data_IF_056800763865
#
_entry.id   IF_056800763865
#
_cell.length_a   1.000
_cell.length_b   1.000
_cell.length_c   1.000
_cell.angle_alpha   90.00
_cell.angle_beta   90.00
_cell.angle_gamma   90.00
#
_symmetry.space_group_name_H-M   'P 1'
#
loop_
_entity.id
_entity.type
_entity.pdbx_description
1 polymer ?
#
# COMPACT_ATOMS: atom_id res chain seq x y z
N UNK A 1 -6.84 20.31 33.13
CA UNK A 1 -7.22 20.00 32.19
C UNK A 1 -5.66 20.12 31.25
N UNK A 2 -5.29 19.40 30.83
CA UNK A 2 -3.78 19.25 30.12
C UNK A 2 -3.94 19.80 28.99
N UNK A 3 -2.83 21.03 28.85
CA UNK A 3 -2.64 21.53 27.66
C UNK A 3 -2.28 21.02 26.43
N UNK A 4 -3.23 20.95 25.45
CA UNK A 4 -3.00 20.86 24.49
C UNK A 4 -2.20 20.74 22.99
N UNK A 5 -1.03 19.90 23.32
CA UNK A 5 0.43 20.40 22.94
C UNK A 5 -0.11 20.72 21.41
N UNK A 6 0.35 21.72 20.50
CA UNK A 6 0.28 22.02 18.82
C UNK A 6 1.67 20.92 18.32
N UNK A 7 1.14 19.84 18.36
CA UNK A 7 2.34 19.09 17.40
C UNK A 7 1.92 19.92 16.48
N UNK A 8 3.26 19.66 15.67
CA UNK A 8 3.14 20.18 14.36
C UNK A 8 3.01 19.35 13.43
N UNK A 9 2.56 20.16 12.42
CA UNK A 9 2.43 19.41 11.13
C UNK A 9 3.54 18.71 10.48
N UNK A 10 2.78 16.93 10.58
CA UNK A 10 4.47 16.19 9.33
C UNK A 10 5.07 16.66 8.22
N UNK A 11 6.49 17.11 8.20
CA UNK A 11 6.95 17.72 6.66
C UNK A 11 6.97 16.46 5.35
N UNK A 12 6.71 16.64 4.45
CA UNK A 12 6.06 16.18 3.32
C UNK A 12 7.18 16.54 2.52
N UNK A 13 7.53 15.89 1.07
CA UNK A 13 8.39 16.21 0.27
C UNK A 13 7.62 15.96 -1.15
N UNK A 14 7.24 16.98 -2.20
CA UNK A 14 6.29 16.91 -3.55
C UNK A 14 7.27 15.82 -4.47
N UNK A 15 6.85 15.19 -4.69
CA UNK A 15 7.22 14.25 -5.89
C UNK A 15 8.39 15.40 -6.86
N UNK A 16 7.95 16.04 -7.69
CA UNK A 16 8.77 17.01 -8.38
C UNK A 16 10.04 17.76 -7.52
N UNK A 17 9.70 17.95 -6.03
CA UNK A 17 10.75 18.71 -5.05
C UNK A 17 11.84 17.64 -4.62
N UNK A 18 11.40 16.39 -4.74
CA UNK A 18 12.34 15.53 -3.91
C UNK A 18 13.89 15.21 -4.29
N UNK A 19 14.93 15.26 -3.65
CA UNK A 19 16.08 15.09 -3.92
C UNK A 19 16.75 13.97 -3.13
N UNK A 20 17.14 13.05 -3.95
CA UNK A 20 17.77 11.57 -3.89
C UNK A 20 18.98 11.86 -3.24
N UNK A 21 19.92 12.84 -3.07
CA UNK A 21 20.82 13.02 -2.26
C UNK A 21 20.19 12.83 -0.37
N UNK A 22 19.41 13.42 -0.52
CA UNK A 22 19.21 13.59 1.43
C UNK A 22 18.41 12.28 1.99
N UNK A 23 18.57 10.97 0.73
CA UNK A 23 17.89 9.67 1.08
C UNK A 23 18.93 8.83 1.40
N UNK A 24 18.81 8.68 2.98
CA UNK A 24 19.91 8.04 3.71
C UNK A 24 19.18 6.87 3.80
N UNK A 25 20.21 5.15 4.26
CA UNK A 25 19.32 4.44 4.56
C UNK A 25 20.42 3.75 5.79
N UNK A 26 19.60 2.95 6.85
CA UNK A 26 20.23 2.17 7.74
C UNK A 26 20.70 1.55 7.16
N UNK A 27 21.89 0.70 7.85
CA UNK A 27 22.22 -1.31 7.35
C UNK A 27 21.00 -1.83 7.45
N UNK A 28 20.79 -3.29 6.89
CA UNK A 28 19.94 -4.10 6.84
C UNK A 28 20.28 -4.90 8.19
N UNK A 29 19.29 -5.16 8.91
CA UNK A 29 19.27 -6.23 9.82
C UNK A 29 18.71 -7.37 9.07
N UNK A 30 19.83 -8.32 9.33
CA UNK A 30 19.35 -10.05 9.00
C UNK A 30 19.51 -11.04 10.09
N UNK A 31 19.67 -10.20 11.22
CA UNK A 31 19.86 -11.14 12.45
C UNK A 31 18.41 -11.37 13.04
N UNK A 32 17.57 -10.62 12.63
CA UNK A 32 15.50 -10.40 13.28
C UNK A 32 15.35 -11.82 13.46
N UNK A 33 14.25 -12.12 14.28
CA UNK A 33 13.31 -13.58 13.98
C UNK A 33 12.67 -13.57 12.47
N UNK A 34 12.16 -12.64 11.46
CA UNK A 34 11.14 -12.60 10.58
C UNK A 34 12.43 -12.93 9.48
N UNK A 35 11.34 -13.66 8.73
CA UNK A 35 12.07 -14.62 7.37
C UNK A 35 12.92 -13.28 6.21
N UNK A 36 12.43 -11.82 6.65
CA UNK A 36 12.81 -10.93 5.60
C UNK A 36 13.83 -10.32 6.85
N UNK A 37 14.89 -9.64 6.13
CA UNK A 37 15.51 -8.70 6.64
C UNK A 37 15.17 -7.49 6.50
N UNK A 38 15.46 -6.50 7.29
CA UNK A 38 14.85 -5.36 7.44
C UNK A 38 15.75 -3.92 7.42
N UNK A 39 15.64 -2.75 6.98
CA UNK A 39 16.35 -1.30 6.69
C UNK A 39 15.08 -0.71 6.86
N UNK A 40 14.92 0.93 7.53
CA UNK A 40 14.61 1.73 7.58
C UNK A 40 15.12 2.82 6.48
N UNK A 41 14.55 3.36 5.38
CA UNK A 41 14.64 4.28 4.71
C UNK A 41 14.69 5.83 5.96
N UNK A 42 15.55 6.66 5.74
CA UNK A 42 15.67 8.16 6.75
C UNK A 42 16.14 9.37 5.49
N UNK A 43 15.11 10.03 5.85
CA UNK A 43 15.81 11.55 4.77
C UNK A 43 15.87 12.51 5.64
N UNK A 44 16.96 13.25 5.27
CA UNK A 44 17.11 14.90 5.65
C UNK A 44 16.17 15.90 5.23
N UNK A 45 15.66 16.46 6.53
CA UNK A 45 14.42 17.16 5.66
C UNK A 45 15.11 18.73 6.34
N UNK A 46 15.04 19.58 5.73
CA UNK A 46 15.87 21.14 6.02
C UNK A 46 15.08 21.93 7.05
N UNK A 47 14.62 21.25 8.11
CA UNK A 47 14.48 21.96 9.82
C UNK A 47 15.80 21.47 10.60
N UNK A 48 16.70 20.67 10.08
CA UNK A 48 17.92 20.53 11.19
C UNK A 48 17.20 19.50 12.21
N UNK A 49 16.00 18.85 12.34
CA UNK A 49 16.10 18.11 12.91
C UNK A 49 16.50 16.61 12.46
N UNK A 50 16.58 15.56 13.37
CA UNK A 50 16.88 14.27 13.59
C UNK A 50 16.22 13.49 11.77
N UNK A 51 17.04 12.66 11.35
CA UNK A 51 16.53 12.14 10.16
C UNK A 51 15.26 11.35 10.33
N UNK A 52 14.23 11.15 9.26
CA UNK A 52 12.89 10.82 9.29
C UNK A 52 12.55 10.25 7.80
N UNK A 53 11.46 8.98 8.24
CA UNK A 53 10.87 8.32 7.01
C UNK A 53 10.51 9.60 5.86
N UNK A 54 11.18 9.22 4.66
CA UNK A 54 10.64 10.12 3.73
C UNK A 54 9.25 9.81 3.38
N UNK A 55 8.35 10.98 3.18
CA UNK A 55 6.92 11.54 3.13
C UNK A 55 6.67 11.62 1.54
N UNK A 56 6.37 11.13 0.98
CA UNK A 56 6.14 11.74 -1.07
C UNK A 56 5.09 11.92 -0.68
N UNK A 57 4.95 13.45 -1.23
CA UNK A 57 3.48 14.02 -1.49
C UNK A 57 3.21 13.99 -3.20
N UNK A 58 2.27 13.14 -3.56
CA UNK A 58 1.99 13.00 -4.96
C UNK A 58 1.24 14.10 -5.55
N UNK A 59 0.84 14.83 -6.73
CA UNK A 59 0.32 15.22 -7.52
C UNK A 59 -1.25 15.04 -7.87
N UNK A 60 -2.47 14.76 -8.03
CA UNK A 60 -3.59 14.40 -8.72
C UNK A 60 -3.28 13.43 -9.09
N UNK A 61 -3.90 11.93 -9.38
CA UNK A 61 -3.10 10.92 -9.98
C UNK A 61 -5.27 10.52 -10.23
N UNK A 62 -5.39 9.99 -11.66
CA UNK A 62 -7.12 9.31 -11.57
C UNK A 62 -6.31 7.48 -11.80
N UNK A 63 -7.21 7.15 -11.17
CA UNK A 63 -7.02 5.64 -11.61
C UNK A 63 -7.64 4.91 -12.39
N UNK A 64 -6.95 5.13 -13.95
CA UNK A 64 -7.02 5.11 -15.35
C UNK A 64 -7.24 3.51 -15.65
N UNK A 65 -6.46 2.85 -14.83
CA UNK A 65 -6.13 1.34 -14.96
C UNK A 65 -5.48 0.72 -13.33
N UNK A 66 -5.74 -0.40 -13.04
CA UNK A 66 -5.48 -0.97 -11.92
C UNK A 66 -6.51 -0.86 -10.44
N UNK A 67 -5.95 -0.82 -9.22
CA UNK A 67 -6.69 -0.11 -8.14
C UNK A 67 -6.56 -1.33 -7.53
N UNK A 68 -7.42 -1.38 -5.97
CA UNK A 68 -7.66 -2.33 -5.20
C UNK A 68 -7.84 -3.80 -5.90
N UNK A 69 -7.24 -4.84 -5.84
CA UNK A 69 -7.66 -6.28 -6.19
C UNK A 69 -9.03 -6.40 -5.47
N UNK A 70 -9.57 -6.90 -6.37
CA UNK A 70 -11.33 -7.33 -5.54
C UNK A 70 -11.08 -8.56 -5.06
N UNK A 71 -11.69 -8.94 -4.07
CA UNK A 71 -11.69 -10.07 -3.03
C UNK A 71 -12.17 -11.46 -4.16
N UNK A 72 -13.13 -11.05 -5.06
CA UNK A 72 -13.25 -12.03 -5.58
C UNK A 72 -12.89 -11.62 -7.70
N UNK A 73 -13.19 -12.70 -8.51
CA UNK A 73 -13.05 -12.57 -9.56
C UNK A 73 -13.80 -13.91 -10.19
N UNK A 74 -15.27 -13.48 -10.73
CA UNK A 74 -16.12 -14.45 -10.89
C UNK A 74 -16.61 -14.80 -9.71
N UNK A 75 -17.08 -16.36 -9.74
CA UNK A 75 -16.88 -17.24 -8.08
C UNK A 75 -15.75 -17.77 -7.65
N UNK A 76 -14.57 -17.17 -7.92
CA UNK A 76 -13.54 -17.40 -6.96
C UNK A 76 -13.00 -16.88 -6.43
N UNK A 77 -13.00 -17.06 -4.44
CA UNK A 77 -12.22 -15.83 -3.93
C UNK A 77 -10.73 -15.92 -3.94
N UNK A 78 -10.42 -14.81 -4.12
CA UNK A 78 -8.60 -14.80 -4.41
C UNK A 78 -7.97 -14.51 -2.69
N UNK A 79 -8.69 -13.76 -1.76
CA UNK A 79 -8.47 -13.49 -0.74
C UNK A 79 -9.50 -13.47 0.06
N UNK A 80 -8.90 -14.21 1.34
CA UNK A 80 -9.63 -15.01 2.53
C UNK A 80 -9.95 -13.46 3.43
N UNK A 81 -9.01 -12.71 3.75
CA UNK A 81 -9.00 -11.93 4.23
C UNK A 81 -8.75 -10.38 3.79
N UNK A 82 -9.45 -9.30 3.78
CA UNK A 82 -8.89 -8.10 3.62
C UNK A 82 -7.72 -7.43 4.39
N UNK A 83 -7.20 -8.14 5.27
CA UNK A 83 -5.66 -8.29 5.59
C UNK A 83 -4.56 -8.26 4.76
N UNK A 84 -4.98 -9.16 3.49
CA UNK A 84 -3.94 -9.82 2.74
C UNK A 84 -4.03 -8.93 1.22
N UNK A 85 -5.33 -8.54 1.31
CA UNK A 85 -5.22 -7.49 0.05
C UNK A 85 -5.16 -6.26 0.79
N UNK A 86 -4.09 -6.11 1.57
CA UNK A 86 -4.79 -4.78 1.99
C UNK A 86 -3.12 -3.68 1.19
N UNK A 87 -3.38 -3.55 0.16
CA UNK A 87 -2.72 -3.09 -0.54
C UNK A 87 -3.53 -2.48 -1.85
N UNK A 88 -2.63 -1.83 -2.93
CA UNK A 88 -3.17 -1.21 -3.92
C UNK A 88 -1.93 -1.15 -5.29
N UNK A 89 -2.68 -1.36 -6.81
CA UNK A 89 -1.76 -1.26 -7.42
C UNK A 89 -2.32 0.41 -8.23
N UNK A 90 -1.16 1.46 -8.36
CA UNK A 90 -1.55 2.65 -8.75
C UNK A 90 -0.73 2.90 -10.22
N UNK A 91 -1.14 2.94 -10.95
CA UNK A 91 -0.95 2.90 -12.26
C UNK A 91 0.10 4.70 -12.42
N UNK A 92 1.04 4.27 -13.62
CA UNK A 92 2.03 5.24 -13.89
C UNK A 92 1.56 5.80 -15.38
N UNK A 93 0.27 6.48 -15.48
CA UNK A 93 0.16 6.97 -16.54
C UNK A 93 0.65 8.27 -16.92
N UNK A 94 1.49 8.00 -18.14
CA UNK A 94 2.11 9.29 -18.52
C UNK A 94 1.55 10.15 -19.39
N UNK A 95 0.31 10.05 -19.11
CA UNK A 95 -0.87 11.54 -19.92
C UNK A 95 -0.72 12.12 -18.71
N UNK A 96 -0.10 11.93 -17.33
CA UNK A 96 -1.09 12.65 -16.03
C UNK A 96 0.30 12.95 -15.19
N UNK A 97 0.58 14.40 -15.28
CA UNK A 97 1.64 15.10 -14.63
C UNK A 97 1.74 14.19 -12.99
N UNK A 98 1.04 14.03 -12.74
CA UNK A 98 0.87 13.65 -10.66
C UNK A 98 2.02 12.37 -10.97
N UNK A 99 1.35 11.44 -11.97
CA UNK A 99 2.35 9.79 -12.36
C UNK A 99 3.57 9.92 -13.06
N UNK A 100 3.78 11.00 -13.87
CA UNK A 100 5.30 11.34 -14.16
C UNK A 100 6.44 11.82 -13.05
N UNK A 101 5.62 12.77 -12.26
CA UNK A 101 6.00 13.27 -10.88
C UNK A 101 6.95 12.40 -10.39
N UNK A 102 5.95 11.15 -10.04
CA UNK A 102 5.88 10.25 -8.99
C UNK A 102 6.78 8.85 -9.85
N UNK A 103 6.53 8.96 -10.62
CA UNK A 103 7.85 7.85 -11.33
C UNK A 103 9.17 8.57 -11.45
N UNK A 104 9.35 9.65 -11.93
CA UNK A 104 10.52 10.43 -11.38
C UNK A 104 11.03 10.28 -10.01
N UNK A 105 10.39 10.25 -9.02
CA UNK A 105 11.04 10.49 -7.53
C UNK A 105 10.97 8.85 -7.55
N UNK A 106 10.46 7.77 -7.50
CA UNK A 106 10.69 6.78 -7.42
C UNK A 106 11.62 6.14 -8.37
N UNK A 107 11.77 6.27 -9.74
CA UNK A 107 13.08 5.85 -10.48
C UNK A 107 14.62 6.24 -10.34
N UNK A 108 14.39 7.52 -9.40
CA UNK A 108 15.89 7.66 -8.74
C UNK A 108 15.96 6.81 -7.37
N UNK A 109 14.73 6.56 -6.53
CA UNK A 109 14.94 5.92 -5.42
C UNK A 109 15.42 4.67 -6.25
N UNK A 110 14.71 3.78 -7.10
CA UNK A 110 15.11 2.55 -7.77
C UNK A 110 17.18 2.77 -8.49
N UNK A 111 17.10 3.70 -9.06
CA UNK A 111 18.97 4.06 -9.48
C UNK A 111 19.55 3.77 -8.26
N UNK A 112 19.19 4.51 -7.20
CA UNK A 112 20.36 4.56 -5.97
C UNK A 112 20.22 3.20 -4.86
N UNK A 113 19.40 2.70 -5.26
CA UNK A 113 19.11 1.54 -4.72
C UNK A 113 20.07 0.11 -5.27
N UNK A 114 20.01 0.54 -6.68
CA UNK A 114 20.33 -0.69 -7.60
C UNK A 114 21.82 -0.46 -7.56
N UNK A 115 22.27 0.93 -7.24
CA UNK A 115 24.03 1.08 -7.39
C UNK A 115 24.78 0.04 -6.11
N UNK A 116 26.07 -0.14 -6.75
CA UNK A 116 27.07 -1.30 -6.56
C UNK A 116 27.02 -1.07 -5.26
N UNK A 117 27.53 0.42 -4.50
CA UNK A 117 28.42 0.79 -3.33
C UNK A 117 26.96 0.73 -2.61
N UNK A 118 25.44 1.64 -2.63
CA UNK A 118 24.62 1.75 -1.79
C UNK A 118 23.97 0.44 -1.28
N UNK A 119 24.18 -0.69 -2.11
CA UNK A 119 23.93 -1.97 -1.87
C UNK A 119 25.14 -2.46 -1.09
N UNK A 120 26.69 -2.58 -1.15
CA UNK A 120 27.32 -2.30 -0.23
C UNK A 120 27.49 -1.94 1.08
N UNK A 121 26.68 -0.84 1.31
CA UNK A 121 26.45 -0.33 2.40
C UNK A 121 25.38 -0.46 2.80
N UNK A 122 23.95 -0.97 2.18
CA UNK A 122 22.98 -1.67 3.31
C UNK A 122 23.36 -3.15 3.66
N UNK A 123 24.00 -3.73 3.39
CA UNK A 123 24.94 -5.02 3.53
C UNK A 123 26.30 -5.29 4.57
N UNK A 124 26.76 -3.81 4.80
CA UNK A 124 28.20 -4.04 5.55
C UNK A 124 28.09 -4.54 6.62
N UNK A 125 27.44 -4.26 7.96
CA UNK A 125 26.90 -5.26 8.83
C UNK A 125 27.13 -6.75 8.58
N UNK A 126 27.02 -7.44 7.48
CA UNK A 126 27.70 -8.58 7.36
C UNK A 126 29.20 -8.47 6.50
N UNK A 127 29.79 -9.31 6.82
CA UNK A 127 31.53 -9.04 6.87
C UNK A 127 31.53 -9.97 5.73
N UNK A 128 30.62 -10.68 4.55
CA UNK A 128 30.66 -11.14 3.26
C UNK A 128 30.28 -9.61 2.22
N UNK A 129 31.06 -9.47 1.78
CA UNK A 129 31.16 -8.73 0.53
C UNK A 129 29.92 -9.50 -0.80
N UNK A 130 30.23 -11.39 -0.77
CA UNK A 130 29.31 -12.29 -1.20
C UNK A 130 28.14 -12.39 -1.18
N UNK A 131 26.95 -11.66 0.31
CA UNK A 131 25.94 -11.05 0.45
C UNK A 131 25.41 -10.50 -0.57
N UNK A 132 26.12 -9.17 -0.49
CA UNK A 132 25.95 -8.02 -1.64
C UNK A 132 25.83 -8.14 -2.86
N UNK A 133 26.90 -9.11 -3.05
CA UNK A 133 26.88 -9.80 -4.77
C UNK A 133 25.85 -10.48 -4.71
N UNK A 134 24.97 -11.49 -3.94
CA UNK A 134 23.92 -12.51 -4.18
C UNK A 134 22.73 -11.80 -4.20
N UNK A 135 22.41 -10.25 -3.66
CA UNK A 135 21.15 -9.60 -3.52
C UNK A 135 20.74 -9.27 -4.79
N UNK A 136 20.08 -9.05 -4.86
CA UNK A 136 19.32 -8.61 -6.58
C UNK A 136 18.30 -7.52 -6.02
N UNK A 137 18.53 -6.34 -7.07
CA UNK A 137 17.09 -5.65 -6.66
C UNK A 137 15.70 -5.52 -6.88
N UNK A 138 14.79 -5.46 -6.51
CA UNK A 138 13.14 -5.71 -6.54
C UNK A 138 12.86 -4.26 -7.16
N UNK A 139 12.89 -3.63 -8.23
CA UNK A 139 12.36 -2.05 -8.47
C UNK A 139 11.13 -2.24 -8.09
N UNK A 140 10.73 -0.91 -7.45
CA UNK A 140 9.34 0.03 -7.08
C UNK A 140 8.89 -0.12 -8.25
N UNK A 141 9.11 0.48 -9.37
CA UNK A 141 8.32 0.99 -10.42
C UNK A 141 8.44 -1.12 -11.32
N UNK A 142 7.01 -1.44 -11.67
CA UNK A 142 6.77 -2.86 -11.93
C UNK A 142 6.36 -2.41 -13.29
N UNK A 143 7.07 -2.87 -14.51
CA UNK A 143 6.50 -2.90 -16.23
C UNK A 143 5.62 -3.88 -15.77
N UNK A 144 4.23 -3.88 -16.76
CA UNK A 144 3.47 -4.94 -16.80
C UNK A 144 3.46 -5.91 -17.74
N UNK A 145 4.64 -6.20 -18.64
CA UNK A 145 4.63 -7.36 -19.43
C UNK A 145 4.98 -8.27 -18.59
N UNK A 146 5.60 -8.09 -17.56
CA UNK A 146 6.13 -8.61 -17.08
C UNK A 146 7.77 -8.07 -17.15
N UNK A 147 8.31 -7.40 -15.93
CA UNK A 147 9.67 -8.18 -16.11
C UNK A 147 10.19 -9.39 -15.60
N UNK A 148 9.66 -10.45 -17.06
CA UNK A 148 10.50 -11.26 -17.47
C UNK A 148 12.27 -10.52 -17.29
N UNK A 149 12.68 -11.14 -16.44
CA UNK A 149 14.02 -10.72 -16.04
C UNK A 149 14.90 -10.55 -17.33
N UNK A 150 15.29 -9.47 -17.93
CA UNK A 150 16.90 -9.73 -18.78
C UNK A 150 17.78 -10.66 -18.06
N UNK A 151 17.53 -11.63 -18.06
CA UNK A 151 18.60 -12.96 -17.61
C UNK A 151 19.61 -12.89 -19.06
N UNK A 152 20.37 -11.84 -19.15
CA UNK A 152 21.41 -11.94 -19.73
C UNK A 152 21.94 -13.28 -19.14
N UNK A 153 21.78 -14.45 -19.68
CA UNK A 153 21.79 -15.58 -20.02
C UNK A 153 23.08 -15.14 -21.50
N UNK A 154 24.00 -15.28 -20.70
CA UNK A 154 25.52 -15.09 -21.73
C UNK A 154 25.68 -16.81 -21.86
N UNK A 155 24.57 -17.68 -22.95
CA UNK A 155 24.55 -18.48 -22.85
C UNK A 155 24.71 -19.28 -24.42
N UNK A 156 25.79 -19.43 -24.88
CA UNK A 156 26.27 -19.68 -26.15
C UNK A 156 25.48 -20.89 -26.67
N UNK A 157 23.98 -21.34 -27.07
CA UNK A 157 23.31 -22.56 -27.40
C UNK A 157 22.65 -22.04 -28.56
N UNK A 158 23.51 -23.02 -29.51
CA UNK A 158 23.23 -22.76 -30.93
C UNK A 158 22.06 -23.19 -31.76
N UNK A 159 21.03 -23.72 -31.12
CA UNK A 159 20.17 -23.99 -31.89
C UNK A 159 19.00 -23.23 -32.33
N UNK A 160 18.74 -22.99 -33.44
CA UNK A 160 17.64 -22.22 -34.73
C UNK A 160 16.71 -23.35 -34.72
N UNK A 161 15.89 -23.41 -33.71
CA UNK A 161 14.11 -23.79 -33.89
C UNK A 161 13.22 -22.45 -33.68
N UNK A 162 12.85 -21.47 -34.40
CA UNK A 162 11.96 -20.41 -33.94
C UNK A 162 10.30 -20.08 -34.43
N UNK A 163 10.00 -20.84 -33.20
CA UNK A 163 8.35 -20.30 -33.27
C UNK A 163 8.19 -18.78 -33.70
N UNK A 164 7.47 -18.48 -34.65
CA UNK A 164 7.37 -17.34 -34.76
C UNK A 164 5.72 -16.54 -33.85
N UNK A 165 6.14 -16.05 -33.27
CA UNK A 165 5.00 -15.47 -31.66
C UNK A 165 4.20 -14.53 -32.76
N UNK A 166 2.81 -14.70 -33.10
CA UNK A 166 1.67 -14.37 -33.43
C UNK A 166 0.98 -13.24 -32.80
N UNK A 167 1.52 -11.80 -33.38
CA UNK A 167 1.12 -10.66 -32.92
C UNK A 167 0.04 -10.47 -32.78
N UNK A 168 -0.98 -10.87 -31.37
CA UNK A 168 -2.40 -10.16 -31.02
C UNK A 168 -2.09 -8.63 -30.59
N UNK A 169 -2.70 -8.13 -31.75
CA UNK A 169 -2.72 -6.34 -32.21
C UNK A 169 -3.39 -6.04 -31.20
N UNK A 170 -4.28 -5.94 -30.82
CA UNK A 170 -5.99 -5.87 -30.16
C UNK A 170 -5.68 -5.24 -28.65
N UNK A 171 -4.15 -6.15 -27.90
CA UNK A 171 -4.55 -5.35 -26.21
C UNK A 171 -4.29 -4.62 -25.92
N UNK A 172 -5.13 -3.98 -25.00
CA UNK A 172 -4.92 -3.06 -24.74
C UNK A 172 -3.69 -2.37 -23.72
N UNK A 173 -2.88 -1.20 -23.88
CA UNK A 173 -1.45 -0.83 -23.55
C UNK A 173 -1.90 -1.17 -21.84
N UNK A 174 -1.28 -1.44 -21.30
CA UNK A 174 -1.13 -1.75 -19.78
C UNK A 174 0.33 -0.75 -19.43
N UNK A 175 0.11 0.26 -18.47
CA UNK A 175 0.52 0.89 -17.66
C UNK A 175 1.64 0.31 -17.07
N UNK A 176 2.75 1.01 -16.58
CA UNK A 176 3.92 0.59 -15.44
C UNK A 176 2.84 0.78 -14.12
N UNK A 177 3.35 0.27 -13.25
CA UNK A 177 2.12 0.36 -12.08
C UNK A 177 3.71 0.54 -10.66
N UNK A 178 3.01 0.70 -9.60
CA UNK A 178 3.46 0.45 -8.22
C UNK A 178 2.85 -0.03 -7.15
N UNK A 179 3.25 -1.02 -6.36
CA UNK A 179 2.43 -1.51 -5.12
C UNK A 179 2.22 -0.82 -3.89
N UNK A 180 1.17 -0.19 -3.94
CA UNK A 180 1.22 0.38 -2.29
C UNK A 180 0.62 -0.45 -1.34
N UNK A 181 0.82 -0.07 -0.36
CA UNK A 181 0.51 -1.32 1.07
C UNK A 181 -0.44 -0.25 1.79
N UNK A 182 -1.28 -0.11 2.21
CA UNK A 182 -2.36 0.43 3.38
C UNK A 182 -1.18 0.58 4.71
N UNK A 183 -1.68 1.69 5.56
CA UNK A 183 -1.27 0.87 6.84
C UNK A 183 -2.45 0.26 7.44
N UNK A 184 -2.14 -0.70 8.04
CA UNK A 184 -3.25 -1.51 8.35
C UNK A 184 -2.61 -2.04 10.16
N UNK A 185 -3.40 -1.81 11.20
CA UNK A 185 -3.34 -2.42 12.56
C UNK A 185 -3.08 -4.09 12.63
N UNK A 186 -2.25 -4.36 13.19
CA UNK A 186 -1.54 -5.98 13.19
C UNK A 186 -2.65 -6.53 13.90
N UNK A 187 -3.56 -6.34 15.00
CA UNK A 187 -4.28 -6.95 15.79
C UNK A 187 -5.31 -7.02 15.43
N UNK A 188 -5.94 -5.98 14.45
CA UNK A 188 -7.82 -5.62 14.45
C UNK A 188 -7.52 -5.90 12.68
N UNK A 189 -6.35 -5.73 12.21
CA UNK A 189 -6.81 -5.37 10.80
C UNK A 189 -7.58 -4.38 9.98
N UNK A 190 -7.83 -3.01 10.85
CA UNK A 190 -8.36 -1.74 10.71
C UNK A 190 -7.20 -1.12 9.59
N UNK A 191 -7.60 -0.37 8.87
CA UNK A 191 -6.95 0.34 8.30
C UNK A 191 -7.05 2.01 8.77
N UNK A 192 -5.55 1.82 9.20
CA UNK A 192 -4.63 3.20 10.05
C UNK A 192 -4.65 4.57 8.70
N UNK A 193 -4.52 4.49 7.86
CA UNK A 193 -4.65 4.97 6.36
C UNK A 193 -5.62 6.21 6.80
N UNK A 194 -5.30 7.41 6.84
CA UNK A 194 -6.21 8.72 6.83
C UNK A 194 -7.33 8.69 5.50
N UNK A 195 -7.98 8.40 5.43
CA UNK A 195 -8.96 8.46 4.47
C UNK A 195 -10.03 9.98 4.33
N UNK A 196 -9.31 10.87 3.18
CA UNK A 196 -10.33 12.13 3.40
C UNK A 196 -11.18 11.98 1.75
N UNK A 197 -12.82 12.07 1.85
CA UNK A 197 -13.46 12.43 0.52
C UNK A 197 -13.42 13.90 0.30
N UNK A 198 -13.72 14.22 -0.82
CA UNK A 198 -13.89 15.40 -1.35
C UNK A 198 -15.21 15.34 -2.58
N UNK A 199 -16.03 15.79 -2.47
CA UNK A 199 -17.30 15.98 -3.33
C UNK A 199 -16.64 16.95 -3.88
N UNK A 200 -17.35 16.98 -5.50
CA UNK A 200 -16.68 17.72 -6.80
C UNK A 200 -15.32 18.49 -6.35
N UNK A 201 -14.75 19.35 -7.78
CA UNK A 201 -13.76 19.87 -8.17
C UNK A 201 -13.23 20.73 -6.91
N UNK A 202 -14.36 21.73 -6.37
CA UNK A 202 -13.61 22.72 -4.96
C UNK A 202 -13.94 21.92 -3.90
N UNK A 203 -14.72 20.79 -3.38
CA UNK A 203 -15.38 20.90 -2.11
C UNK A 203 -13.92 20.48 -1.38
N UNK A 204 -14.12 20.80 0.00
CA UNK A 204 -13.23 21.06 1.22
C UNK A 204 -13.08 19.37 1.73
N UNK A 205 -12.21 18.87 1.54
CA UNK A 205 -11.54 17.58 1.96
C UNK A 205 -11.80 17.02 3.34
N UNK A 206 -12.99 16.20 3.37
CA UNK A 206 -13.67 15.87 4.70
C UNK A 206 -12.80 14.29 5.25
N UNK A 207 -12.47 14.33 6.57
CA UNK A 207 -12.07 12.79 6.92
C UNK A 207 -13.31 11.97 6.67
N UNK A 208 -13.00 10.50 6.52
CA UNK A 208 -14.30 9.59 6.82
C UNK A 208 -13.79 8.72 7.52
N UNK A 209 -14.29 8.50 8.66
CA UNK A 209 -14.26 8.04 10.00
C UNK A 209 -15.06 6.47 9.63
N UNK A 210 -15.29 6.15 8.89
CA UNK A 210 -16.37 5.18 8.49
C UNK A 210 -15.51 4.05 7.85
N UNK A 211 -14.16 4.05 7.05
CA UNK A 211 -13.83 3.25 6.60
C UNK A 211 -12.48 2.68 7.36
N UNK A 212 -12.84 1.38 7.66
CA UNK A 212 -12.44 0.34 8.13
C UNK A 212 -11.28 -0.28 7.63
N UNK A 213 -12.20 -1.14 6.66
CA UNK A 213 -11.77 -2.35 6.18
C UNK A 213 -11.60 -1.70 4.73
N UNK A 214 -10.72 -2.72 3.64
CA UNK A 214 -10.06 -2.79 2.32
C UNK A 214 -11.74 -2.39 1.35
N UNK A 215 -12.98 -3.36 2.36
CA UNK A 215 -13.85 -3.31 1.26
C UNK A 215 -14.48 -1.81 1.45
N UNK A 216 -14.19 -1.22 2.88
CA UNK A 216 -14.81 0.28 2.96
C UNK A 216 -13.93 0.90 2.09
N UNK A 217 -12.91 1.23 1.65
CA UNK A 217 -12.04 1.72 0.87
C UNK A 217 -12.21 1.42 -0.39
N UNK A 218 -12.86 0.70 -0.94
CA UNK A 218 -12.98 -0.33 -2.06
C UNK A 218 -13.93 0.05 -2.90
N UNK A 219 -15.26 0.66 -2.02
CA UNK A 219 -16.29 1.46 -2.15
C UNK A 219 -16.48 3.03 -2.74
N UNK A 220 -15.09 3.58 -2.37
CA UNK A 220 -15.05 5.20 -2.56
C UNK A 220 -13.86 5.04 -3.22
N UNK A 221 -12.90 4.49 -3.23
CA UNK A 221 -11.54 4.41 -4.64
C UNK A 221 -11.94 3.63 -5.43
N UNK A 222 -13.02 3.43 -6.18
CA UNK A 222 -13.14 2.80 -7.31
C UNK A 222 -12.44 3.56 -8.35
N UNK A 223 -12.53 2.43 -10.05
CA UNK A 223 -11.99 3.16 -10.67
C UNK A 223 -12.46 4.59 -11.73
N UNK A 224 -11.32 5.16 -12.21
CA UNK A 224 -11.74 6.60 -12.96
C UNK A 224 -11.70 7.35 -11.43
N UNK A 225 -11.85 7.07 -10.18
CA UNK A 225 -11.44 8.52 -8.77
C UNK A 225 -10.36 8.99 -9.58
N UNK A 226 -9.77 9.69 -8.97
CA UNK A 226 -8.79 10.65 -8.75
C UNK A 226 -8.70 11.14 -7.23
N UNK A 227 -6.88 10.51 -6.70
CA UNK A 227 -6.36 10.80 -5.79
C UNK A 227 -4.95 11.44 -5.25
N UNK A 228 -4.88 11.90 -4.01
CA UNK A 228 -3.22 12.76 -3.86
C UNK A 228 -3.31 12.02 -2.74
N UNK A 229 -1.92 11.71 -2.84
CA UNK A 229 -1.54 10.17 -2.02
C UNK A 229 -0.11 11.07 -0.83
N UNK A 230 -0.56 10.89 0.32
CA UNK A 230 1.28 10.60 1.26
C UNK A 230 1.73 9.13 1.03
N UNK A 231 2.51 9.59 0.17
CA UNK A 231 3.52 8.02 0.30
C UNK A 231 4.31 7.78 1.12
N UNK A 232 4.54 7.10 2.21
CA UNK A 232 5.98 6.72 3.33
C UNK A 232 6.53 5.61 2.40
N UNK A 233 8.39 6.10 2.04
CA UNK A 233 9.12 5.21 1.77
C UNK A 233 9.59 4.32 3.08
N UNK A 234 8.62 3.06 3.52
CA UNK A 234 8.69 2.36 4.98
C UNK A 234 9.07 1.78 4.94
N UNK A 235 9.94 0.91 4.47
CA UNK A 235 10.70 -0.38 4.88
C UNK A 235 12.00 -1.19 3.39
N UNK A 236 13.30 -0.70 3.59
CA UNK A 236 13.81 -2.12 2.53
C UNK A 236 13.86 -3.34 3.53
N UNK A 237 13.23 -4.17 2.32
CA UNK A 237 13.24 -5.62 2.72
C UNK A 237 14.36 -5.86 2.17
N UNK A 238 14.82 -8.05 2.73
CA UNK A 238 15.62 -8.56 2.29
C UNK A 238 15.66 -9.75 2.61
N UNK A 239 15.14 -10.72 1.42
CA UNK A 239 14.89 -12.10 1.43
C UNK A 239 16.22 -13.13 2.26
N UNK A 240 15.88 -13.65 3.41
CA UNK A 240 16.91 -14.64 3.63
C UNK A 240 16.96 -15.57 2.73
N UNK A 241 16.24 -16.76 2.06
CA UNK A 241 15.52 -17.41 1.05
C UNK A 241 16.31 -16.83 -0.35
N UNK A 242 16.48 -18.15 -1.00
CA UNK A 242 17.05 -17.83 -2.29
C UNK A 242 15.26 -18.19 -3.15
N UNK A 243 15.17 -17.44 -4.17
CA UNK A 243 13.87 -17.26 -4.87
C UNK A 243 14.45 -18.54 -6.00
N UNK A 244 13.52 -19.65 -5.92
CA UNK A 244 13.26 -20.94 -7.13
C UNK A 244 13.73 -20.54 -8.18
N UNK A 245 12.69 -19.19 -9.05
CA UNK A 245 12.97 -18.92 -10.09
C UNK A 245 14.05 -18.05 -10.49
N UNK A 246 14.61 -17.52 -9.60
CA UNK A 246 15.84 -16.83 -10.43
C UNK A 246 17.41 -17.42 -9.39
N UNK A 247 17.11 -18.02 -8.75
CA UNK A 247 18.45 -18.46 -7.75
C UNK A 247 19.24 -17.30 -7.32
N UNK A 248 18.50 -16.61 -6.94
CA UNK A 248 19.05 -15.25 -6.54
C UNK A 248 18.11 -14.85 -5.14
N UNK A 249 19.06 -13.82 -4.32
CA UNK A 249 18.17 -13.66 -3.09
C UNK A 249 17.38 -11.58 -3.31
N UNK A 250 16.43 -11.50 -3.37
CA UNK A 250 15.76 -10.51 -3.67
C UNK A 250 15.90 -9.30 -2.79
N UNK A 251 15.97 -8.07 -2.69
CA UNK A 251 15.65 -7.04 -1.97
C UNK A 251 15.11 -6.18 -2.67
N UNK A 252 14.11 -5.30 -1.69
CA UNK A 252 12.79 -4.26 -2.66
C UNK A 252 12.70 -3.34 -1.27
N UNK A 253 12.13 -2.16 -1.69
CA UNK A 253 11.35 -1.26 -1.08
C UNK A 253 10.17 -1.39 -0.97
N UNK A 254 9.23 -1.30 0.36
CA UNK A 254 7.78 -1.24 0.63
C UNK A 254 7.18 0.15 0.60
N UNK A 255 6.41 0.84 -0.37
CA UNK A 255 5.47 2.15 0.06
C UNK A 255 4.84 1.77 0.78
N UNK A 256 3.91 2.56 2.19
CA UNK A 256 3.24 2.31 2.87
C UNK A 256 2.30 4.00 2.32
N UNK A 257 0.55 4.02 2.53
CA UNK A 257 0.10 4.90 2.42
C UNK A 257 -0.25 5.28 3.55
N UNK A 258 -0.37 6.86 4.24
CA UNK A 258 -0.10 7.48 5.59
C UNK A 258 -1.68 7.79 5.66
N UNK A 259 -1.91 8.64 4.36
CA UNK A 259 -2.70 9.75 4.35
C UNK A 259 -3.47 9.77 2.56
N UNK A 260 -4.76 9.96 2.81
CA UNK A 260 -5.04 9.61 0.75
C UNK A 260 -6.20 10.80 1.36
N UNK A 261 -6.16 11.78 -0.41
CA UNK A 261 -7.21 12.42 -0.66
C UNK A 261 -8.22 11.75 -1.28
N UNK A 262 -9.22 11.46 -1.99
CA UNK A 262 -10.07 10.86 -2.50
C UNK A 262 -11.61 12.07 -3.19
N UNK A 263 -10.91 12.27 -4.51
CA UNK A 263 -12.56 12.62 -5.30
C UNK A 263 -12.64 11.71 -6.09
N UNK A 264 -14.28 10.85 -5.64
CA UNK A 264 -14.87 9.35 -6.33
C UNK A 264 -15.24 10.02 -7.71
N UNK A 265 -15.43 9.57 -8.45
CA UNK A 265 -15.71 9.35 -9.88
C UNK A 265 -17.26 10.30 -9.79
N UNK A 266 -17.37 11.66 -10.59
CA UNK A 266 -18.75 11.92 -10.62
C UNK A 266 -20.17 11.73 -11.31
N UNK A 267 -19.38 10.37 -12.51
CA UNK A 267 -20.21 9.27 -12.66
C UNK A 267 -20.95 8.50 -11.88
N UNK A 268 -21.98 9.06 -11.09
CA UNK A 268 -23.26 8.25 -10.73
C UNK A 268 -23.20 7.36 -11.89
N UNK A 269 -23.83 5.72 -11.12
CA UNK A 269 -24.42 5.17 -12.44
C UNK A 269 -25.95 5.38 -12.60
N UNK A 270 -26.81 4.82 -13.71
CA UNK A 270 -28.12 5.80 -14.07
C UNK A 270 -28.82 4.82 -12.89
N UNK A 271 -28.36 3.73 -12.66
CA UNK A 271 -29.12 2.82 -10.81
C UNK A 271 -28.85 4.00 -10.03
N UNK A 272 -27.95 4.51 -9.69
CA UNK A 272 -27.91 5.51 -8.27
C UNK A 272 -28.81 6.80 -8.27
N UNK A 273 -29.00 7.26 -9.71
CA UNK A 273 -29.97 7.78 -10.66
C UNK A 273 -31.32 8.16 -9.97
N UNK A 274 -31.61 6.73 -10.63
CA UNK A 274 -33.01 5.44 -10.40
C UNK A 274 -33.38 4.99 -8.97
N UNK A 275 -32.30 4.99 -7.93
CA UNK A 275 -32.49 4.91 -6.10
C UNK A 275 -34.06 5.73 -5.91
N UNK A 276 -34.22 7.00 -5.78
CA UNK A 276 -34.78 7.74 -5.98
C UNK A 276 -36.35 7.16 -6.77
N UNK A 277 -37.27 6.61 -6.17
CA UNK A 277 -38.21 5.60 -6.70
C UNK A 277 -38.99 7.11 -8.17
N UNK A 278 -38.19 6.07 -8.90
CA UNK A 278 -38.55 7.26 -10.28
C UNK A 278 -40.11 6.99 -11.13
N UNK A 279 -41.22 6.09 -10.44
CA UNK A 279 -42.57 5.98 -10.78
C UNK A 279 -42.83 7.17 -10.06
N UNK A 280 -43.11 8.49 -10.68
CA UNK A 280 -44.12 9.37 -11.10
C UNK A 280 -45.42 8.87 -10.74
N UNK A 281 -45.92 8.65 -9.54
CA UNK A 281 -47.27 7.77 -9.26
C UNK A 281 -48.22 8.32 -10.11
N UNK A 282 -48.77 7.52 -11.06
CA UNK A 282 -49.98 8.25 -12.34
C UNK A 282 -50.89 7.58 -11.54
N UNK A 283 -51.49 8.35 -10.66
CA UNK A 283 -52.67 8.81 -9.67
C UNK A 283 -53.35 9.68 -10.91
N UNK A 284 -53.97 9.00 -12.04
CA UNK A 284 -54.92 10.05 -13.04
C UNK A 284 -56.12 10.77 -12.12
N UNK A 285 -55.46 11.86 -11.98
CA UNK A 285 -56.52 13.14 -11.35
C UNK A 285 -56.33 13.68 -12.79
N UNK A 286 -57.17 13.11 -13.89
CA UNK A 286 -58.33 13.93 -14.57
C UNK A 286 -58.76 14.51 -14.45
N UNK A 287 -58.49 16.05 -14.20
CA UNK A 287 -59.44 17.25 -13.86
C UNK A 287 -58.71 18.02 -14.81
N UNK A 288 -59.30 17.68 -15.96
CA UNK A 288 -60.18 19.25 -17.16
C UNK A 288 -60.65 20.14 -16.17
N UNK A 289 -60.22 21.24 -15.97
CA UNK A 289 -61.26 22.15 -15.30
C UNK A 289 -60.43 23.25 -16.13
N UNK A 290 -60.26 23.69 -17.33
CA UNK A 290 -60.46 25.52 -17.72
C UNK A 290 -61.09 25.85 -17.12
N UNK A 291 -60.57 27.04 -16.10
CA UNK A 291 -61.06 28.12 -15.78
C UNK A 291 -59.81 29.35 -16.63
N UNK A 292 -60.33 30.09 -17.21
CA UNK A 292 -59.39 31.12 -18.45
C UNK A 292 -59.55 32.40 -17.74
N UNK A 293 -58.59 33.06 -16.65
CA UNK A 293 -59.07 34.82 -16.40
C UNK A 293 -57.38 35.31 -15.86
N UNK A 294 -57.09 35.93 -16.49
CA UNK A 294 -56.58 37.00 -16.44
C UNK A 294 -55.03 37.55 -15.27
N UNK A 295 -54.48 38.54 -16.38
CA UNK A 295 -53.38 39.52 -15.72
C UNK A 295 -54.27 40.19 -14.54
N UNK A 296 -53.50 40.97 -13.86
CA UNK A 296 -52.94 42.23 -14.28
C UNK A 296 -51.15 42.45 -14.00
N UNK A 297 -50.23 42.88 -14.54
CA UNK A 297 -50.27 44.39 -14.94
C UNK A 297 -49.81 45.45 -13.21
N UNK A 298 -48.64 45.25 -13.64
CA UNK A 298 -47.73 46.88 -13.19
C UNK A 298 -47.84 47.33 -11.80
N UNK A 299 -47.08 47.36 -11.29
CA UNK A 299 -46.94 48.78 -10.41
C UNK A 299 -45.62 48.99 -9.76
N UNK A 300 -44.36 50.10 -10.08
CA UNK A 300 -43.23 50.19 -9.53
C UNK A 300 -43.68 51.31 -8.80
N UNK A 301 -42.15 51.58 -8.25
CA UNK A 301 -41.27 52.48 -7.19
C UNK A 301 -42.10 52.45 -5.48
N UNK A 302 -41.16 52.96 -4.29
CA UNK A 302 -39.87 53.40 -4.63
C UNK A 302 -38.75 53.04 -3.07
N UNK A 303 -37.88 53.35 -3.23
CA UNK A 303 -36.34 53.71 -2.53
C UNK A 303 -36.90 54.66 -1.21
N UNK A 304 -36.66 54.77 -0.32
CA UNK A 304 -35.69 55.66 0.32
C UNK A 304 -34.51 55.24 1.25
N UNK A 305 -33.36 55.35 1.19
CA UNK A 305 -32.21 55.34 2.27
C UNK A 305 -32.24 55.85 3.90
N UNK A 306 -32.51 55.71 4.69
CA UNK A 306 -31.04 56.75 6.01
C UNK A 306 -30.42 55.81 7.60
N UNK A 307 -29.71 56.42 7.71
CA UNK A 307 -28.97 56.10 9.18
C UNK A 307 -30.27 56.33 10.16
N UNK A 308 -29.42 56.34 11.39
CA UNK A 308 -28.37 56.17 12.10
C UNK A 308 -28.51 55.77 13.50
N UNK A 309 -27.39 55.67 14.21
CA UNK A 309 -27.34 55.18 15.36
C UNK A 309 -28.36 55.33 16.59
N UNK A 310 -28.16 54.44 17.90
CA UNK A 310 -27.97 55.04 19.18
C UNK A 310 -27.68 53.63 19.75
N UNK A 311 -26.80 54.00 20.86
CA UNK A 311 -26.53 52.73 22.06
C UNK A 311 -28.15 52.66 23.22
N UNK A 312 -27.24 51.88 24.51
CA UNK A 312 -28.12 51.52 25.53
C UNK A 312 -28.82 50.27 25.35
N UNK A 313 -28.85 49.41 25.69
CA UNK A 313 -28.12 48.79 27.06
C UNK A 313 -29.67 48.74 28.13
N UNK A 314 -29.14 47.18 29.23
CA UNK A 314 -30.29 46.96 30.02
C UNK A 314 -31.11 45.98 30.17
N UNK A 315 -31.23 45.08 30.95
CA UNK A 315 -32.51 44.04 31.93
C UNK A 315 -33.40 43.30 30.85
N UNK A 316 -34.41 42.32 31.25
CA UNK A 316 -33.93 41.56 31.52
C UNK A 316 -35.19 40.32 32.26
N UNK A 317 -35.45 38.96 31.93
CA UNK A 317 -36.27 37.97 32.46
C UNK A 317 -35.90 36.97 32.22
N UNK A 318 -35.63 36.11 33.96
CA UNK A 318 -35.70 34.64 33.64
C UNK A 318 -36.64 33.82 33.12
N UNK A 319 -36.57 32.28 32.74
CA UNK A 319 -37.71 31.34 33.11
C UNK A 319 -36.97 30.39 33.57
N UNK A 320 -37.15 29.57 34.62
CA UNK A 320 -36.64 28.42 35.06
C UNK A 320 -37.49 27.30 34.56
N UNK A 321 -36.64 25.91 34.53
CA UNK A 321 -37.51 24.71 35.09
C UNK A 321 -36.47 23.92 35.30
N UNK A 322 -36.43 23.66 37.05
CA UNK A 322 -35.89 22.58 37.41
C UNK A 322 -36.12 21.27 37.08
N UNK A 323 -35.60 20.14 37.28
CA UNK A 323 -35.99 19.04 37.74
C UNK A 323 -34.80 18.14 38.71
N UNK A 324 -35.06 18.13 39.96
CA UNK A 324 -34.00 17.62 40.76
C UNK A 324 -34.63 15.95 40.74
N UNK A 325 -33.49 15.38 41.14
CA UNK A 325 -33.43 14.26 42.23
C UNK A 325 -32.22 13.44 42.11
N UNK A 326 -31.93 13.92 44.16
CA UNK A 326 -31.12 12.76 44.50
C UNK A 326 -31.98 11.65 44.90
N UNK A 327 -31.16 10.15 45.61
CA UNK A 327 -30.28 9.88 46.23
C UNK A 327 -29.85 8.72 46.28
N UNK A 328 -29.22 7.51 46.79
CA UNK A 328 -27.86 7.94 47.71
C UNK A 328 -27.25 7.00 48.00
N UNK A 329 -25.80 6.76 48.73
CA UNK A 329 -25.11 6.36 49.30
C UNK A 329 -23.87 5.54 48.42
N UNK A 330 -22.95 5.34 48.61
CA UNK A 330 -21.83 4.86 49.87
C UNK A 330 -21.47 3.84 50.22
N UNK A 331 -20.74 3.37 49.82
CA UNK A 331 -19.47 2.82 51.52
C UNK A 331 -18.26 2.86 50.64
N UNK A 332 -17.12 3.35 51.54
CA UNK A 332 -16.18 3.09 51.73
C UNK A 332 -15.72 1.90 52.57
N UNK A 333 -14.74 1.56 52.09
CA UNK A 333 -13.70 0.52 53.34
C UNK A 333 -12.39 0.31 53.08
N UNK A 334 -11.44 0.29 53.48
CA UNK A 334 -9.84 0.31 53.27
C UNK A 334 -9.27 -0.78 52.71
N UNK A 335 -7.67 -0.77 52.21
CA UNK A 335 -6.70 -1.48 52.65
C UNK A 335 -6.10 -2.70 52.69
N UNK A 336 -4.72 -2.95 52.37
CA UNK A 336 -3.31 -3.84 52.74
C UNK A 336 -3.30 -4.73 51.40
N UNK A 337 -2.02 -4.69 50.70
CA UNK A 337 -0.93 -5.38 50.71
C UNK A 337 -1.39 -6.92 50.24
N UNK A 338 -0.65 -7.42 49.05
CA UNK A 338 0.08 -8.45 48.98
C UNK A 338 0.69 -8.76 47.41
N UNK A 339 2.25 -9.39 47.80
CA UNK A 339 3.20 -9.54 46.56
C UNK A 339 2.61 -10.64 45.87
N UNK A 340 2.62 -10.29 44.74
CA UNK A 340 2.28 -11.05 43.73
C UNK A 340 3.41 -11.10 42.46
N UNK A 341 4.41 -12.12 42.73
CA UNK A 341 5.09 -12.12 41.69
C UNK A 341 5.65 -13.23 41.00
N UNK A 342 4.78 -13.42 39.74
CA UNK A 342 4.62 -14.71 38.89
C UNK A 342 5.06 -13.92 37.56
N UNK A 343 5.95 -15.24 37.02
CA UNK A 343 6.13 -14.90 35.61
C UNK A 343 5.64 -14.86 34.83
N UNK A 344 5.49 -13.47 33.96
CA UNK A 344 5.55 -13.55 32.41
C UNK A 344 6.31 -14.74 32.18
N UNK A 345 5.78 -15.70 30.99
CA UNK A 345 6.14 -16.38 30.18
C UNK A 345 6.39 -15.71 28.56
N UNK A 346 7.20 -16.17 27.85
CA UNK A 346 7.61 -15.58 26.31
C UNK A 346 6.78 -17.01 25.63
N UNK A 347 5.25 -16.81 25.79
CA UNK A 347 3.95 -17.44 24.82
C UNK A 347 3.94 -16.87 23.83
N UNK A 348 3.57 -17.36 22.23
CA UNK A 348 4.42 -17.92 21.54
C UNK A 348 4.38 -17.81 20.38
N UNK A 349 5.36 -17.62 19.76
CA UNK A 349 5.63 -17.21 17.90
C UNK A 349 4.83 -18.61 17.04
N UNK A 350 3.71 -18.79 16.76
CA UNK A 350 2.98 -19.39 16.08
C UNK A 350 2.97 -18.67 15.03
N UNK A 351 3.97 -18.48 13.80
CA UNK A 351 3.42 -17.56 12.32
C UNK A 351 2.88 -18.93 11.37
N UNK A 352 1.86 -18.93 11.30
CA UNK A 352 0.79 -20.08 10.49
C UNK A 352 1.02 -20.45 9.18
N UNK A 353 1.24 -21.76 9.01
CA UNK A 353 1.75 -21.72 7.60
C UNK A 353 0.58 -21.96 6.40
N UNK A 354 1.02 -21.69 5.30
CA UNK A 354 0.12 -21.69 4.09
C UNK A 354 1.52 -22.58 3.53
N UNK A 355 0.67 -24.08 3.20
CA UNK A 355 1.34 -25.05 2.24
C UNK A 355 0.62 -24.69 0.83
N UNK A 356 2.25 -24.51 -0.19
CA UNK A 356 1.56 -24.74 -1.41
C UNK A 356 1.69 -25.87 -1.68
N UNK A 357 0.07 -25.98 -1.51
CA UNK A 357 -0.20 -27.25 -2.38
C UNK A 357 -0.44 -27.83 -3.96
N UNK A 358 0.96 -28.21 -4.31
CA UNK A 358 1.11 -28.28 -5.70
C UNK A 358 0.56 -29.80 -6.10
N UNK A 359 -0.47 -29.61 -6.94
CA UNK A 359 -1.49 -30.55 -7.33
C UNK A 359 -0.76 -31.70 -8.56
N UNK A 360 -0.23 -32.47 -8.12
CA UNK A 360 0.84 -33.57 -8.72
C UNK A 360 -0.81 -34.20 -10.05
N UNK A 361 0.09 -33.80 -11.37
CA UNK A 361 -0.84 -34.77 -12.13
C UNK A 361 -0.44 -36.26 -12.27
N UNK A 362 -1.48 -37.33 -11.91
CA UNK A 362 -1.40 -38.69 -12.29
C UNK A 362 -0.77 -39.26 -13.37
N UNK A 363 0.47 -39.06 -13.93
CA UNK A 363 0.56 -39.93 -15.02
C UNK A 363 0.81 -41.83 -15.01
N UNK A 364 -0.60 -42.06 -15.08
CA UNK A 364 -0.06 -43.89 -15.25
C UNK A 364 0.26 -44.39 -16.36
N UNK A 365 1.45 -44.55 -16.19
CA UNK A 365 2.45 -45.53 -17.14
C UNK A 365 2.34 -46.66 -16.84
N UNK A 366 2.59 -47.30 -17.52
CA UNK A 366 1.87 -49.50 -17.37
C UNK A 366 2.88 -49.80 -16.63
N UNK A 367 2.08 -51.03 -15.78
CA UNK A 367 3.62 -51.85 -15.42
C UNK A 367 4.08 -53.08 -16.51
N UNK A 368 5.40 -53.01 -16.94
CA UNK A 368 6.13 -54.08 -16.92
C UNK A 368 7.15 -54.71 -15.83
N UNK A 369 7.08 -55.78 -15.35
CA UNK A 369 7.85 -56.78 -14.55
C UNK A 369 8.95 -57.33 -15.21
N UNK A 370 10.43 -57.24 -15.12
CA UNK A 370 11.54 -58.49 -15.45
C UNK A 370 12.24 -58.08 -14.06
N UNK A 371 12.63 -59.83 -13.99
CA UNK A 371 13.47 -60.08 -12.70
C UNK A 371 15.13 -60.01 -13.29
N UNK A 372 16.02 -59.32 -12.82
CA UNK A 372 16.96 -60.23 -11.86
C UNK A 372 18.09 -59.93 -10.75
N UNK A 373 17.84 -61.10 -9.70
CA UNK A 373 19.11 -60.33 -8.95
C UNK A 373 20.39 -60.24 -9.53
N UNK A 374 20.80 -59.20 -8.79
CA UNK A 374 22.51 -59.57 -8.95
C UNK A 374 23.39 -59.04 -7.18
N UNK A 375 23.95 -59.41 -6.71
CA UNK A 375 24.78 -59.30 -5.42
C UNK A 375 26.05 -58.10 -5.76
N UNK A 376 26.33 -57.46 -5.05
CA UNK A 376 27.21 -56.01 -4.76
C UNK A 376 28.55 -56.83 -4.95
N UNK A 377 29.42 -56.19 -5.86
CA UNK A 377 30.95 -56.09 -5.73
C UNK A 377 31.54 -54.98 -5.40
N UNK A 378 32.66 -54.90 -4.52
CA UNK A 378 32.91 -54.03 -3.26
C UNK A 378 34.00 -53.09 -4.07
N UNK A 379 33.55 -51.85 -3.04
CA UNK A 379 34.49 -50.60 -3.74
C UNK A 379 36.18 -50.60 -3.97
N UNK A 380 36.30 -49.89 -4.54
CA UNK A 380 37.83 -49.99 -4.83
C UNK A 380 38.57 -48.38 -4.15
N UNK A 381 39.62 -48.87 -3.17
CA UNK A 381 39.86 -47.93 -2.50
C UNK A 381 40.81 -46.87 -3.36
N UNK A 382 40.84 -45.19 -2.65
CA UNK A 382 41.67 -44.43 -3.03
C UNK A 382 43.16 -44.33 -3.44
N UNK A 383 43.48 -44.08 -4.81
CA UNK A 383 45.19 -44.12 -4.86
C UNK A 383 46.14 -42.87 -4.14
N UNK A 384 46.59 -43.19 -3.22
CA UNK A 384 47.49 -42.37 -2.94
C UNK A 384 48.38 -41.40 -3.56
N UNK A 385 47.98 -40.71 -3.95
CA UNK A 385 49.42 -40.10 -4.00
C UNK A 385 50.93 -39.19 -4.06
N UNK A 386 51.69 -40.15 -4.37
CA UNK A 386 52.95 -39.45 -3.47
C UNK A 386 53.83 -38.12 -4.34
N UNK A 387 54.46 -36.97 -3.03
CA UNK A 387 54.78 -35.62 -3.67
C UNK A 387 55.55 -35.60 -4.36
N UNK A 388 56.18 -34.37 -4.62
CA UNK A 388 57.11 -33.94 -5.46
C UNK A 388 57.85 -32.53 -4.98
N UNK A 389 59.00 -32.95 -4.31
CA UNK A 389 59.89 -32.36 -3.90
C UNK A 389 60.33 -31.26 -3.89
N UNK A 390 59.83 -29.76 -4.26
CA UNK A 390 61.21 -28.80 -5.59
C UNK A 390 62.26 -28.55 -4.79
N UNK A 391 63.00 -28.76 -5.54
CA UNK A 391 64.70 -28.80 -5.37
C UNK A 391 64.90 -27.36 -4.59
N UNK A 392 65.91 -26.88 -4.02
CA UNK A 392 66.59 -25.77 -4.13
C UNK A 392 67.94 -25.96 -5.48
N UNK A 393 67.97 -24.46 -5.63
CA UNK A 393 69.56 -24.44 -6.46
C UNK A 393 69.72 -23.17 -5.84
N UNK A 394 71.16 -23.22 -5.93
CA UNK A 394 72.26 -22.14 -5.37
C UNK A 394 72.69 -21.65 -6.75
N UNK A 395 72.74 -20.19 -7.01
CA UNK A 395 73.48 -19.47 -7.36
C UNK A 395 73.23 -17.75 -7.04
#
# INVERSE_FOLDING_TARGET
MPQKQNRSKPKTVKCKDFDVTKLNFTEVDMDTKSLQGIAFPRFDYADGRPERPLVLQTGEIKITQYGIPPKMIGDQEIFKHDKERAFFNLPLDPSQEGCVELENALQQIDEKLNDKNVRKQLFSKYTKEKLAKQMFYSSIIRDPNGSVQAIQRDDDSDDEDGEELELQDDKPVKFKKVKVKLAVDYDSGDIQTKVYTKEGQNGKPQLKSDIKTVTDLEQVMRYNSKVRLLLMVNKIWAAKSVSAQTGQRNYGVTLKVVQMEIQPNETRSMRDEFESFGFSDGSASDSDNDDDTKEPVVEAKKTTEKQDKSESDDENSDEEEEVENADAKEEEEEAENADVKENDKEDEDEEDEEEEEEEEEDDEDEEEEDESESEPEPEPEPKKTKGRKGKKANA
#
